data_IF_988492874407
#
_entry.id   IF_988492874407
#
_cell.length_a   1.000
_cell.length_b   1.000
_cell.length_c   1.000
_cell.angle_alpha   90.00
_cell.angle_beta   90.00
_cell.angle_gamma   90.00
#
_symmetry.space_group_name_H-M   'P 1'
#
loop_
_entity.id
_entity.type
_entity.pdbx_description
1 polymer ?
#
# COMPACT_ATOMS: atom_id res chain seq x y z
N UNK A 1 11.75 9.97 20.94
CA UNK A 1 12.09 8.87 20.13
C UNK A 1 12.62 7.85 21.10
N UNK A 2 13.36 7.91 21.20
CA UNK A 2 14.37 7.00 22.02
C UNK A 2 14.11 7.31 23.86
N UNK A 3 13.92 8.36 24.25
CA UNK A 3 13.36 8.52 25.36
C UNK A 3 12.14 7.86 26.22
N UNK A 4 10.73 7.51 24.99
CA UNK A 4 9.71 6.82 24.88
C UNK A 4 9.78 5.21 24.62
N UNK A 5 11.07 5.09 23.45
CA UNK A 5 11.48 3.52 23.79
C UNK A 5 12.08 2.85 24.71
N UNK A 6 12.74 3.71 25.58
CA UNK A 6 13.84 3.46 26.69
C UNK A 6 12.94 3.39 27.98
N UNK A 7 11.04 3.65 27.89
CA UNK A 7 10.55 3.87 28.79
C UNK A 7 9.30 2.90 29.01
N UNK A 8 9.38 2.13 27.88
CA UNK A 8 8.63 1.02 26.97
C UNK A 8 8.86 0.01 28.48
N UNK A 9 7.81 -1.12 28.72
CA UNK A 9 7.89 -2.26 29.18
C UNK A 9 8.29 -3.05 28.31
N UNK A 10 9.08 -4.14 28.14
CA UNK A 10 9.68 -5.41 27.16
C UNK A 10 7.94 -6.04 26.94
N UNK A 11 6.96 -6.10 27.72
CA UNK A 11 5.69 -6.72 26.94
C UNK A 11 5.09 -5.25 26.29
N UNK A 12 5.15 -4.03 26.44
CA UNK A 12 4.61 -3.04 25.82
C UNK A 12 5.62 -2.86 24.18
N UNK A 13 6.77 -3.28 24.22
CA UNK A 13 7.27 -3.49 23.23
C UNK A 13 7.06 -4.74 21.80
N UNK A 14 6.47 -5.60 22.93
CA UNK A 14 5.62 -6.87 22.01
C UNK A 14 4.54 -6.54 21.65
N UNK A 15 3.92 -5.74 22.33
CA UNK A 15 2.95 -6.18 21.76
C UNK A 15 2.86 -4.63 20.81
N UNK A 16 3.63 -4.00 20.77
CA UNK A 16 3.66 -3.10 19.72
C UNK A 16 4.04 -3.20 17.99
N UNK A 17 4.37 -4.42 18.19
CA UNK A 17 4.94 -4.89 16.80
C UNK A 17 3.98 -6.32 16.60
N UNK A 18 3.22 -6.00 16.88
CA UNK A 18 1.71 -6.96 16.72
C UNK A 18 0.82 -6.01 16.30
N UNK A 19 -0.23 -6.78 15.36
CA UNK A 19 -1.10 -5.71 14.82
C UNK A 19 -2.52 -5.92 16.05
N UNK A 20 -3.39 -5.43 16.09
CA UNK A 20 -4.34 -5.34 17.48
C UNK A 20 -5.76 -5.94 16.90
N UNK A 21 -5.71 -5.40 15.69
CA UNK A 21 -7.21 -6.02 14.96
C UNK A 21 -7.35 -6.05 13.61
N UNK A 22 -7.93 -6.15 12.50
CA UNK A 22 -7.80 -6.07 11.47
C UNK A 22 -7.22 -4.93 10.49
N UNK A 23 -7.19 -3.30 11.43
CA UNK A 23 -7.12 -2.81 10.52
C UNK A 23 -6.36 -1.35 11.73
N UNK A 24 -5.88 -1.96 13.34
CA UNK A 24 -5.46 -1.25 14.04
C UNK A 24 -4.18 -1.69 14.84
N UNK A 25 -2.73 -1.06 14.88
CA UNK A 25 -1.91 -1.58 15.82
C UNK A 25 -2.07 -1.69 16.99
N UNK A 26 -1.49 -1.67 17.99
CA UNK A 26 -1.07 -1.61 19.55
C UNK A 26 -1.00 -0.50 20.09
N UNK A 27 -1.47 -0.09 21.10
CA UNK A 27 -1.39 1.67 21.38
C UNK A 27 -0.48 1.28 23.23
N UNK A 28 0.11 2.55 23.46
CA UNK A 28 0.11 2.18 24.77
C UNK A 28 -0.26 4.07 25.54
N UNK A 29 -0.92 3.92 26.42
CA UNK A 29 -1.62 5.25 26.59
C UNK A 29 -0.67 5.46 27.96
N UNK A 30 -0.47 4.85 29.00
CA UNK A 30 0.54 5.17 29.90
C UNK A 30 1.51 6.67 29.06
N UNK A 31 2.46 6.29 28.32
CA UNK A 31 3.51 6.87 27.40
C UNK A 31 2.89 7.88 26.12
N UNK A 32 1.50 7.84 25.88
CA UNK A 32 0.81 8.35 25.29
C UNK A 32 1.41 7.90 23.68
N UNK A 33 1.67 6.99 23.32
CA UNK A 33 1.97 6.17 22.12
C UNK A 33 0.40 5.83 21.69
N UNK A 34 0.19 6.63 20.03
CA UNK A 34 -0.89 5.84 19.85
C UNK A 34 -1.51 4.88 18.88
N UNK A 35 -2.22 3.98 18.32
CA UNK A 35 -2.50 3.32 17.47
C UNK A 35 -2.56 3.76 15.87
N UNK A 36 -2.23 3.31 15.22
CA UNK A 36 -2.26 3.50 13.88
C UNK A 36 -3.27 2.49 13.29
N UNK A 37 -4.20 3.38 12.12
CA UNK A 37 -5.33 3.08 11.20
C UNK A 37 -4.54 2.90 10.14
N UNK A 38 -4.34 1.69 9.64
CA UNK A 38 -4.01 1.04 8.29
C UNK A 38 -5.12 0.93 7.70
N UNK A 39 -5.76 1.28 6.15
CA UNK A 39 -6.40 1.73 5.78
C UNK A 39 -6.14 1.55 4.35
N UNK A 40 -6.59 0.22 3.21
CA UNK A 40 -6.44 0.27 1.70
C UNK A 40 -7.28 1.28 1.15
N UNK A 41 -6.93 1.78 -0.11
CA UNK A 41 -6.32 1.42 -1.02
C UNK A 41 -5.58 2.20 -2.38
N UNK A 42 -5.38 1.34 -2.99
CA UNK A 42 -4.40 2.02 -4.59
C UNK A 42 -5.12 3.32 -5.22
N UNK A 43 -6.79 3.10 -5.50
CA UNK A 43 -7.42 3.98 -5.94
C UNK A 43 -8.84 4.35 -5.10
N UNK A 44 -8.19 4.47 -4.02
CA UNK A 44 -9.73 5.13 -2.90
C UNK A 44 -9.34 5.01 -1.46
N UNK A 45 -9.30 5.54 -0.68
CA UNK A 45 -9.68 5.26 0.64
C UNK A 45 -10.76 4.17 1.15
N UNK A 46 -10.68 3.05 1.25
CA UNK A 46 -11.33 1.88 1.13
C UNK A 46 -12.47 2.21 3.04
N UNK A 47 -11.39 2.75 4.02
CA UNK A 47 -11.98 2.49 5.53
C UNK A 47 -11.86 0.93 6.13
N UNK A 48 -12.62 0.84 7.27
CA UNK A 48 -12.37 -0.22 7.89
C UNK A 48 -13.71 -1.35 7.85
N UNK A 49 -14.84 -0.75 7.25
CA UNK A 49 -16.09 -1.31 7.22
C UNK A 49 -16.55 -1.95 5.32
N UNK A 50 -15.50 -1.04 5.08
CA UNK A 50 -15.44 -2.15 3.42
C UNK A 50 -16.53 -1.10 2.50
N UNK A 51 -17.47 -2.24 1.91
CA UNK A 51 -18.37 -1.82 0.83
C UNK A 51 -19.83 -1.12 1.84
N UNK A 52 -19.27 -1.55 3.17
CA UNK A 52 -20.61 -1.43 3.91
C UNK A 52 -20.26 0.47 4.87
N UNK A 53 -19.02 0.98 4.91
CA UNK A 53 -18.37 1.47 5.51
C UNK A 53 -19.25 3.50 4.79
N UNK A 54 -18.99 4.40 5.16
CA UNK A 54 -18.62 5.72 4.54
C UNK A 54 -18.22 5.48 3.30
N UNK A 55 -18.91 6.29 2.36
CA UNK A 55 -18.65 6.35 0.92
C UNK A 55 -17.11 6.63 0.42
N UNK A 56 -16.66 6.57 -0.38
CA UNK A 56 -15.00 7.20 -0.84
C UNK A 56 -15.10 7.93 -2.30
N UNK A 57 -14.25 8.28 -2.37
CA UNK A 57 -14.04 9.12 -4.39
C UNK A 57 -13.10 7.34 -5.05
N UNK A 58 -13.93 6.90 -5.65
CA UNK A 58 -13.31 5.85 -6.49
C UNK A 58 -12.33 6.57 -7.97
N UNK A 59 -11.35 6.68 -7.56
CA UNK A 59 -10.30 6.72 -8.83
C UNK A 59 -9.94 5.97 -9.93
N UNK A 60 -9.87 6.18 -11.42
CA UNK A 60 -9.30 5.16 -12.08
C UNK A 60 -8.11 4.05 -11.45
N UNK A 61 -8.15 3.10 -12.27
CA UNK A 61 -7.45 2.15 -11.33
C UNK A 61 -5.94 2.30 -11.72
N UNK A 62 -4.98 1.06 -11.25
CA UNK A 62 -3.41 1.81 -11.43
C UNK A 62 -2.99 1.55 -12.70
N UNK A 63 -3.32 0.76 -13.49
CA UNK A 63 -3.23 0.68 -15.21
C UNK A 63 -3.78 2.09 -15.90
N UNK A 64 -4.94 2.07 -15.62
CA UNK A 64 -5.75 3.45 -16.31
C UNK A 64 -4.53 4.65 -15.39
N UNK A 65 -4.52 5.02 -14.56
CA UNK A 65 -3.61 6.03 -13.95
C UNK A 65 -1.91 5.59 -15.02
N UNK A 66 -1.47 4.71 -15.16
CA UNK A 66 -0.06 4.43 -16.14
C UNK A 66 0.20 4.51 -17.67
N UNK A 67 -1.54 4.89 -17.99
CA UNK A 67 -1.77 5.10 -19.22
C UNK A 67 -1.74 6.55 -19.60
N UNK A 68 -1.94 7.50 -18.40
CA UNK A 68 -1.57 9.23 -18.47
C UNK A 68 0.23 9.39 -18.69
N UNK A 69 0.75 8.67 -18.26
CA UNK A 69 2.39 8.82 -18.59
C UNK A 69 2.66 10.21 -18.03
N UNK A 70 1.74 10.43 -16.46
CA UNK A 70 1.61 12.10 -15.93
C UNK A 70 2.12 12.12 -14.51
N UNK A 71 3.23 11.82 -13.90
CA UNK A 71 3.70 11.87 -12.81
C UNK A 71 3.08 13.07 -11.54
N UNK A 72 3.02 14.16 -12.36
CA UNK A 72 2.68 15.26 -11.65
C UNK A 72 0.74 15.24 -11.47
N UNK A 73 0.16 14.49 -12.39
CA UNK A 73 -1.18 14.36 -12.30
C UNK A 73 -1.18 12.96 -11.29
N UNK A 74 -0.41 12.67 -11.39
CA UNK A 74 -0.61 11.47 -10.03
C UNK A 74 -0.69 12.04 -8.60
N UNK A 75 0.70 12.88 -8.65
CA UNK A 75 0.68 13.70 -7.19
C UNK A 75 -0.59 14.12 -6.87
N UNK A 76 -1.07 14.81 -7.81
CA UNK A 76 -2.59 15.91 -7.25
C UNK A 76 -3.40 14.65 -6.54
N UNK A 77 -3.59 13.15 -7.57
CA UNK A 77 -4.23 11.98 -7.40
C UNK A 77 -3.71 11.54 -5.80
N UNK A 78 -2.38 11.69 -5.61
CA UNK A 78 -2.21 10.89 -4.12
C UNK A 78 -2.14 12.34 -2.95
N UNK A 79 -2.81 13.45 -3.31
CA UNK A 79 -2.94 14.15 -2.73
C UNK A 79 -4.85 14.36 -2.08
N UNK A 80 -5.13 13.71 -2.60
CA UNK A 80 -6.97 13.61 -2.89
C UNK A 80 -7.69 12.48 -1.94
N UNK A 81 -5.76 11.57 -2.20
CA UNK A 81 -6.23 10.19 -1.61
C UNK A 81 -5.58 10.18 -0.37
N UNK A 82 -4.42 11.26 0.17
CA UNK A 82 -4.07 11.47 1.23
C UNK A 82 -5.06 12.31 2.28
N UNK A 83 -5.56 13.17 1.63
CA UNK A 83 -6.82 13.64 2.24
C UNK A 83 -8.41 12.81 2.52
N UNK A 84 -8.50 12.02 1.74
CA UNK A 84 -9.74 10.88 1.80
C UNK A 84 -9.23 9.96 3.17
N UNK A 85 -7.70 9.73 3.30
CA UNK A 85 -7.51 8.93 4.33
C UNK A 85 -7.32 9.53 5.26
N UNK A 86 -7.59 10.61 5.76
CA UNK A 86 -7.87 11.76 7.12
C UNK A 86 -9.10 11.82 6.98
N UNK A 87 -9.99 11.44 5.69
CA UNK A 87 -11.25 11.64 6.44
C UNK A 87 -11.69 9.96 6.43
N UNK A 88 -11.14 9.32 6.61
CA UNK A 88 -11.63 7.50 7.12
C UNK A 88 -11.02 7.48 8.60
N UNK A 89 -10.01 8.80 9.41
CA UNK A 89 -9.34 8.37 10.67
C UNK A 89 -8.36 7.82 10.13
N UNK A 90 -7.67 7.42 8.34
CA UNK A 90 -6.36 6.82 8.54
C UNK A 90 -5.27 7.08 8.96
N UNK A 91 -4.08 6.53 8.87
CA UNK A 91 -2.90 6.90 9.32
C UNK A 91 -1.93 6.54 8.15
N UNK A 92 -2.02 5.15 7.83
CA UNK A 92 -1.29 4.32 6.18
C UNK A 92 -2.49 4.36 5.41
N UNK A 93 -2.31 4.77 4.60
CA UNK A 93 -2.99 4.27 2.87
C UNK A 93 -1.95 3.31 2.70
N UNK A 94 -2.66 1.79 2.41
CA UNK A 94 -2.13 0.84 1.97
C UNK A 94 -1.62 0.92 0.09
N UNK A 95 -0.77 1.72 -0.41
CA UNK A 95 -0.50 1.92 -1.60
C UNK A 95 0.91 2.72 -1.72
N UNK A 96 0.96 2.98 -3.03
CA UNK A 96 0.33 2.84 -4.38
C UNK A 96 1.11 1.13 -4.64
N UNK A 97 0.63 0.28 -5.54
CA UNK A 97 0.91 -1.19 -5.68
C UNK A 97 1.85 -1.06 -7.15
N UNK A 98 3.04 -1.47 -7.15
CA UNK A 98 4.24 -1.49 -7.79
C UNK A 98 4.40 -2.95 -8.25
N UNK A 99 3.71 -3.48 -8.10
CA UNK A 99 4.46 -4.87 -8.83
C UNK A 99 4.57 -4.79 -10.11
N UNK A 100 4.88 -5.74 -10.98
CA UNK A 100 5.11 -5.47 -12.25
C UNK A 100 3.95 -6.99 -13.21
N UNK A 101 3.17 -6.01 -13.46
CA UNK A 101 2.36 -6.84 -14.65
C UNK A 101 3.41 -7.89 -16.03
N UNK A 102 4.22 -8.84 -15.09
CA UNK A 102 4.58 -9.95 -15.95
C UNK A 102 3.94 -10.47 -16.51
N UNK A 103 2.57 -10.75 -16.35
CA UNK A 103 1.40 -11.94 -17.13
C UNK A 103 0.28 -11.34 -17.23
N UNK A 104 0.29 -11.53 -18.57
CA UNK A 104 -1.43 -10.43 -18.45
C UNK A 104 -2.44 -10.69 -18.09
N UNK A 105 -2.29 -12.26 -17.33
CA UNK A 105 -3.88 -12.99 -16.98
C UNK A 105 -3.45 -13.00 -15.15
N UNK A 106 -2.55 -12.27 -14.57
CA UNK A 106 -2.39 -12.12 -12.94
C UNK A 106 -3.20 -11.15 -12.43
N UNK A 107 -4.07 -11.89 -11.33
CA UNK A 107 -5.33 -10.91 -11.19
C UNK A 107 -5.27 -9.46 -10.35
N UNK A 108 -4.43 -8.76 -10.48
CA UNK A 108 -3.89 -7.43 -9.79
C UNK A 108 -3.19 -6.91 -10.67
N UNK A 109 -3.24 -6.73 -11.88
CA UNK A 109 -2.71 -5.77 -13.20
C UNK A 109 -3.18 -4.69 -12.59
N UNK A 110 -4.62 -4.74 -12.52
CA UNK A 110 -5.86 -3.37 -13.12
C UNK A 110 -4.86 -2.38 -11.92
N UNK A 111 -4.72 -2.86 -10.22
CA UNK A 111 -3.99 -2.00 -9.52
C UNK A 111 -2.34 -2.03 -9.84
N UNK A 112 -1.66 -2.12 -10.20
CA UNK A 112 -0.42 -1.71 -10.55
C UNK A 112 -0.69 -0.92 -12.15
N UNK A 113 0.54 -0.09 -12.05
CA UNK A 113 0.90 1.00 -13.05
C UNK A 113 1.18 0.51 -14.73
N UNK A 114 2.29 0.02 -14.48
CA UNK A 114 2.78 -0.69 -15.65
C UNK A 114 4.01 -2.12 -15.89
N UNK A 115 3.76 -2.32 -16.70
CA UNK A 115 5.05 -3.71 -16.71
C UNK A 115 6.66 -3.22 -17.06
N UNK A 116 6.73 -1.75 -17.08
CA UNK A 116 8.02 -0.83 -17.16
C UNK A 116 8.43 -0.99 -15.62
N UNK A 117 9.68 -1.12 -15.61
CA UNK A 117 9.86 -0.47 -13.73
C UNK A 117 10.11 1.19 -13.81
N UNK A 118 10.48 1.80 -14.93
CA UNK A 118 10.47 3.26 -14.86
C UNK A 118 9.61 3.65 -14.86
N UNK A 119 8.63 3.49 -15.66
CA UNK A 119 6.91 4.38 -15.50
C UNK A 119 6.48 3.84 -14.30
N UNK A 120 6.44 2.96 -13.79
CA UNK A 120 5.67 2.58 -12.64
C UNK A 120 6.83 3.19 -11.28
N UNK A 121 7.93 3.33 -11.57
CA UNK A 121 8.52 4.01 -10.09
C UNK A 121 8.72 5.29 -10.05
N UNK A 122 8.25 6.20 -11.56
CA UNK A 122 7.83 7.71 -11.46
C UNK A 122 6.85 7.77 -11.15
N UNK A 123 5.15 6.93 -11.28
CA UNK A 123 4.21 7.32 -11.36
C UNK A 123 3.74 7.24 -9.80
N UNK A 124 4.58 5.89 -8.97
CA UNK A 124 4.72 5.88 -7.80
C UNK A 124 5.49 7.20 -6.48
N UNK A 125 6.20 7.31 -7.68
CA UNK A 125 7.08 8.73 -6.79
C UNK A 125 5.86 9.66 -6.37
N UNK A 126 4.98 10.37 -7.94
CA UNK A 126 3.97 11.29 -7.57
C UNK A 126 2.98 10.61 -6.95
N UNK A 127 2.51 9.49 -6.44
CA UNK A 127 1.54 9.53 -5.92
C UNK A 127 1.85 9.32 -4.45
N UNK A 128 2.82 9.02 -4.06
CA UNK A 128 3.67 8.86 -2.54
C UNK A 128 3.99 10.61 -2.01
N UNK A 129 4.60 11.24 -2.93
CA UNK A 129 4.49 12.64 -2.39
C UNK A 129 3.31 13.38 -2.17
N UNK A 130 2.23 13.44 -2.83
CA UNK A 130 0.82 13.28 -3.02
C UNK A 130 0.34 12.79 -1.73
N UNK A 131 0.18 11.55 -1.34
CA UNK A 131 -0.29 11.00 0.06
C UNK A 131 0.43 11.50 1.11
N UNK A 132 1.42 11.85 1.38
CA UNK A 132 2.66 11.97 2.22
C UNK A 132 2.57 13.30 2.76
N UNK A 133 2.35 14.24 1.70
CA UNK A 133 2.22 15.83 2.15
C UNK A 133 0.76 16.17 2.28
N UNK A 134 -0.27 15.33 2.47
CA UNK A 134 -1.35 15.56 3.26
C UNK A 134 -1.15 15.29 4.85
N UNK A 135 0.14 14.25 4.90
CA UNK A 135 0.49 14.23 6.80
C UNK A 135 0.14 12.86 6.68
N UNK A 136 0.42 11.99 5.74
CA UNK A 136 -0.14 10.52 5.76
C UNK A 136 0.27 9.45 5.15
N UNK A 137 0.97 8.28 5.88
CA UNK A 137 1.80 7.51 5.28
C UNK A 137 1.56 6.62 3.97
N UNK A 138 2.16 6.71 2.96
CA UNK A 138 2.21 6.52 1.74
C UNK A 138 2.76 4.72 2.22
N UNK A 139 1.98 3.16 1.77
CA UNK A 139 2.57 2.12 1.80
C UNK A 139 3.11 1.33 0.48
N UNK A 140 4.28 1.66 0.30
CA UNK A 140 4.58 1.34 -1.35
C UNK A 140 4.24 -0.56 -1.15
N UNK A 141 3.78 -1.04 -2.21
CA UNK A 141 3.36 -2.53 -2.03
C UNK A 141 3.16 -3.55 -3.67
N UNK A 142 4.05 -4.76 -3.54
CA UNK A 142 3.95 -5.54 -2.68
C UNK A 142 5.49 -5.95 -2.65
N UNK A 143 6.26 -5.81 -1.69
CA UNK A 143 7.97 -6.34 -1.96
C UNK A 143 8.34 -7.82 -1.40
N UNK A 144 8.05 -8.16 -2.37
CA UNK A 144 8.32 -8.08 -4.37
C UNK A 144 8.37 -9.74 -4.93
N UNK A 145 8.21 -9.49 -6.24
CA UNK A 145 7.70 -10.22 -6.75
C UNK A 145 6.32 -11.06 -6.85
N UNK A 146 5.63 -10.37 -5.89
CA UNK A 146 4.17 -10.98 -6.43
C UNK A 146 2.93 -10.38 -7.39
N UNK A 147 3.70 -11.33 -8.16
CA UNK A 147 3.02 -11.03 -9.93
C UNK A 147 2.31 -12.07 -10.48
N UNK A 148 1.58 -12.96 -9.37
CA UNK A 148 0.39 -13.06 -9.88
C UNK A 148 -0.66 -13.33 -8.31
N UNK A 149 -1.85 -14.45 -8.83
CA UNK A 149 -3.18 -14.09 -7.23
C UNK A 149 -2.58 -15.85 -7.08
N UNK A 150 -2.88 -16.52 -8.64
CA UNK A 150 -2.36 -18.32 -7.86
C UNK A 150 -1.49 -18.81 -6.97
N UNK A 151 -1.62 -19.80 -5.72
CA UNK A 151 -0.96 -20.24 -4.91
C UNK A 151 0.11 -18.91 -4.21
N UNK A 152 -0.20 -17.55 -4.32
CA UNK A 152 0.62 -16.56 -3.56
C UNK A 152 0.97 -16.50 -2.48
N UNK A 153 0.16 -17.53 -1.23
CA UNK A 153 0.88 -17.95 -0.11
C UNK A 153 2.03 -18.65 -0.10
N UNK A 154 2.00 -19.55 -1.42
CA UNK A 154 2.52 -20.82 -1.17
C UNK A 154 3.94 -20.96 -2.47
N UNK A 155 3.43 -20.22 -3.50
CA UNK A 155 4.29 -19.67 -4.80
C UNK A 155 5.89 -19.43 -4.25
N UNK A 156 7.19 -20.13 -5.04
CA UNK A 156 8.33 -19.84 -4.93
C UNK A 156 8.36 -18.83 -6.50
N UNK A 157 8.75 -17.83 -6.51
CA UNK A 157 9.47 -16.59 -7.24
C UNK A 157 11.29 -16.72 -7.54
N UNK A 158 11.15 -17.89 -8.80
CA UNK A 158 12.82 -18.10 -8.89
C UNK A 158 12.87 -16.96 -9.96
N UNK A 159 13.96 -16.04 -9.45
CA UNK A 159 14.40 -15.34 -9.96
C UNK A 159 15.69 -14.84 -9.79
N UNK A 160 16.41 -14.95 -11.22
CA UNK A 160 17.89 -13.92 -11.19
C UNK A 160 17.96 -12.89 -10.73
N UNK A 161 19.42 -13.05 -9.87
CA UNK A 161 19.69 -11.23 -9.89
C UNK A 161 19.29 -10.49 -10.41
N UNK A 162 19.53 -10.04 -11.68
CA UNK A 162 19.41 -9.23 -12.53
C UNK A 162 18.38 -8.54 -12.98
N UNK A 163 17.12 -9.90 -13.21
CA UNK A 163 15.98 -9.53 -13.05
C UNK A 163 15.43 -8.75 -12.04
N UNK A 164 15.92 -9.12 -10.77
CA UNK A 164 15.10 -8.57 -9.73
C UNK A 164 15.70 -7.20 -9.44
N UNK A 165 16.90 -6.68 -9.39
CA UNK A 165 17.25 -5.81 -9.30
C UNK A 165 16.78 -4.49 -10.73
N UNK A 166 16.80 -4.99 -11.89
CA UNK A 166 16.24 -4.62 -12.69
C UNK A 166 14.84 -4.10 -13.17
N UNK A 167 14.34 -4.87 -13.02
CA UNK A 167 12.94 -4.92 -13.10
C UNK A 167 11.93 -5.18 -12.09
N UNK A 168 12.06 -5.74 -10.66
CA UNK A 168 11.24 -5.94 -9.37
C UNK A 168 11.47 -4.95 -8.56
N UNK A 169 12.45 -4.72 -8.43
CA UNK A 169 13.29 -3.71 -7.25
C UNK A 169 12.75 -2.22 -7.76
N UNK A 170 13.23 -2.10 -9.15
CA UNK A 170 13.87 -0.90 -9.89
C UNK A 170 12.15 -0.11 -9.59
N UNK A 171 11.59 -0.38 -9.42
CA UNK A 171 9.54 0.86 -9.11
C UNK A 171 9.94 1.18 -7.66
N UNK A 172 10.83 0.28 -6.71
CA UNK A 172 10.73 0.33 -5.40
C UNK A 172 12.42 1.34 -4.84
N UNK A 173 13.20 1.06 -5.99
CA UNK A 173 14.28 1.70 -5.70
C UNK A 173 14.20 3.24 -5.92
N UNK A 174 13.86 3.50 -7.07
CA UNK A 174 13.51 5.08 -7.70
C UNK A 174 11.97 5.39 -6.65
N UNK A 175 11.19 5.16 -5.93
CA UNK A 175 10.36 5.43 -5.02
C UNK A 175 10.91 5.88 -4.18
N UNK A 176 11.68 4.78 -3.35
CA UNK A 176 12.45 5.06 -2.10
C UNK A 176 13.64 6.58 -2.14
N UNK A 177 14.19 6.30 -3.27
CA UNK A 177 15.47 7.51 -3.22
C UNK A 177 14.79 8.87 -3.92
N UNK A 178 13.56 8.60 -4.31
CA UNK A 178 12.83 10.13 -4.84
C UNK A 178 11.85 10.73 -4.08
N UNK A 179 10.85 9.69 -3.21
CA UNK A 179 9.71 9.84 -2.70
C UNK A 179 9.90 9.84 -0.79
N UNK A 180 11.09 8.99 -1.15
CA UNK A 180 11.29 8.66 0.44
C UNK A 180 9.67 8.11 1.23
N UNK A 181 9.10 6.89 1.04
CA UNK A 181 7.78 6.10 1.07
C UNK A 181 8.23 6.09 3.20
N UNK A 182 7.63 6.45 3.88
CA UNK A 182 7.06 6.04 5.36
C UNK A 182 6.77 4.64 5.47
N UNK A 183 6.32 3.80 4.75
CA UNK A 183 6.43 2.02 4.82
C UNK A 183 6.45 1.65 3.79
N UNK A 184 6.54 -0.09 3.60
CA UNK A 184 6.74 -0.60 2.80
C UNK A 184 5.62 -1.94 3.61
N UNK A 185 5.03 -2.65 2.90
CA UNK A 185 4.72 -3.94 2.82
C UNK A 185 5.04 -5.40 2.01
N UNK A 186 5.48 -6.34 2.95
CA UNK A 186 6.07 -7.36 2.54
C UNK A 186 5.24 -8.21 1.51
N UNK A 187 5.47 -8.65 0.38
CA UNK A 187 4.88 -9.74 -0.22
C UNK A 187 4.14 -11.34 0.61
N UNK A 188 3.28 -11.68 -0.24
CA UNK A 188 2.70 -12.64 0.39
C UNK A 188 3.69 -14.08 -0.37
N UNK A 189 4.47 -14.01 -1.21
CA UNK A 189 4.80 -15.21 -2.02
C UNK A 189 6.76 -15.59 -1.75
N UNK A 190 7.26 -16.94 -1.71
CA UNK A 190 8.60 -16.75 -1.32
C UNK A 190 9.49 -16.05 -2.75
N UNK A 191 10.73 -16.03 -2.30
CA UNK A 191 11.26 -15.52 -3.38
C UNK A 191 12.61 -16.22 -3.35
N UNK A 192 13.37 -16.78 -4.51
CA UNK A 192 14.41 -17.81 -4.45
C UNK A 192 14.43 -18.51 -3.04
N UNK A 193 13.71 -19.44 -2.34
CA UNK A 193 13.24 -20.29 -1.19
C UNK A 193 13.50 -19.52 0.18
N UNK A 194 12.91 -18.51 0.15
CA UNK A 194 12.67 -17.48 1.59
C UNK A 194 11.44 -16.74 0.99
N UNK A 195 10.52 -16.62 2.32
CA UNK A 195 9.43 -15.47 2.25
C UNK A 195 9.87 -14.59 2.35
N UNK A 196 8.78 -13.67 1.49
CA UNK A 196 9.13 -11.98 1.60
C UNK A 196 9.44 -11.42 2.81
N UNK A 197 8.15 -11.63 3.76
CA UNK A 197 8.38 -11.14 5.11
C UNK A 197 9.45 -11.54 6.03
N UNK A 198 10.58 -12.13 5.19
CA UNK A 198 11.26 -12.97 6.44
C UNK A 198 12.77 -12.68 5.35
N UNK A 199 12.57 -12.65 4.88
CA UNK A 199 13.65 -12.42 3.28
C UNK A 199 14.88 -11.08 3.71
N UNK A 200 16.16 -11.55 3.45
CA UNK A 200 17.43 -10.42 3.80
C UNK A 200 16.79 -9.05 2.83
N UNK A 201 16.38 -9.20 2.01
CA UNK A 201 15.85 -8.26 1.01
C UNK A 201 15.28 -7.10 1.53
N UNK A 202 14.72 -7.33 2.44
CA UNK A 202 14.02 -6.20 3.66
C UNK A 202 15.27 -5.27 4.46
N UNK A 203 16.46 -6.10 4.31
CA UNK A 203 17.46 -5.54 5.57
C UNK A 203 18.43 -4.71 4.20
N UNK A 204 19.48 -6.21 3.67
CA UNK A 204 20.26 -5.50 2.78
C UNK A 204 20.07 -5.01 1.25
N UNK A 205 18.92 -5.44 0.67
CA UNK A 205 18.74 -4.20 -0.10
C UNK A 205 17.89 -3.38 0.15
N UNK A 206 16.60 -3.09 0.47
CA UNK A 206 15.60 -1.78 0.83
C UNK A 206 16.21 -1.16 1.82
N UNK A 207 17.10 -1.27 2.88
CA UNK A 207 17.26 -0.63 4.16
C UNK A 207 19.20 -0.16 3.76
N UNK A 208 19.56 -1.09 3.90
CA UNK A 208 21.09 -0.72 3.64
C UNK A 208 21.39 -0.25 2.56
N UNK A 209 21.02 -0.94 0.96
CA UNK A 209 21.49 -0.53 -0.24
C UNK A 209 20.46 0.86 -0.74
N UNK A 210 19.38 0.86 -0.47
CA UNK A 210 17.89 1.90 -1.15
C UNK A 210 17.81 3.04 -0.03
N UNK A 211 18.82 2.93 1.47
CA UNK A 211 18.25 3.69 2.52
C UNK A 211 17.19 3.67 2.61
N UNK A 212 15.88 3.30 2.66
CA UNK A 212 14.79 2.77 3.32
C UNK A 212 15.03 3.21 4.74
N UNK A 213 14.18 4.31 5.21
CA UNK A 213 14.23 4.57 6.88
C UNK A 213 12.86 4.59 7.76
N UNK A 214 11.51 3.99 6.78
CA UNK A 214 10.39 3.30 7.17
C UNK A 214 10.50 2.48 7.97
N UNK A 215 8.98 2.24 8.39
CA UNK A 215 8.30 0.92 8.61
C UNK A 215 7.90 -0.19 7.61
N UNK A 216 8.02 -1.49 8.02
CA UNK A 216 7.71 -2.89 6.92
C UNK A 216 7.13 -3.57 7.91
N UNK A 217 5.57 -3.53 7.23
CA UNK A 217 4.25 -4.08 7.67
C UNK A 217 4.26 -5.10 6.68
N UNK A 218 3.41 -6.55 7.39
CA UNK A 218 2.76 -7.46 6.29
C UNK A 218 1.82 -7.33 5.60
N UNK A 219 2.22 -8.14 4.32
CA UNK A 219 0.70 -8.03 3.90
C UNK A 219 -0.46 -8.83 4.83
N UNK A 220 -1.68 -9.20 5.00
CA UNK A 220 -2.62 -9.48 5.77
C UNK A 220 -2.39 -10.80 5.78
N UNK A 221 -1.52 -11.38 6.98
CA UNK A 221 -1.69 -13.09 7.10
C UNK A 221 -0.40 -13.24 6.37
N UNK A 222 0.37 -12.41 6.23
CA UNK A 222 1.38 -12.71 5.04
C UNK A 222 3.46 -13.01 5.98
N UNK A 223 2.62 -13.73 7.05
CA UNK A 223 3.81 -14.31 8.26
C UNK A 223 3.81 -15.53 8.02
N UNK A 224 4.86 -16.36 8.04
CA UNK A 224 4.69 -17.39 8.13
C UNK A 224 5.78 -18.55 9.06
N UNK A 225 6.56 -17.87 10.00
CA UNK A 225 7.13 -18.38 10.83
C UNK A 225 7.62 -17.53 12.23
N UNK A 226 8.24 -17.65 13.20
CA UNK A 226 8.90 -16.70 13.94
C UNK A 226 10.31 -16.30 13.41
N UNK A 227 10.73 -16.49 12.32
CA UNK A 227 11.93 -15.89 11.87
C UNK A 227 11.95 -14.14 11.44
N UNK A 228 10.78 -14.33 11.01
CA UNK A 228 10.21 -12.83 11.48
C UNK A 228 10.73 -11.84 12.49
N UNK A 229 11.08 -12.14 13.39
CA UNK A 229 11.24 -11.86 15.03
C UNK A 229 12.80 -11.26 14.59
N UNK A 230 14.04 -11.61 13.82
CA UNK A 230 14.96 -11.04 13.33
C UNK A 230 15.05 -10.89 12.33
N UNK A 231 14.17 -10.79 11.16
CA UNK A 231 14.15 -10.31 9.96
C UNK A 231 13.82 -8.29 9.99
N UNK A 232 13.44 -7.92 8.80
CA UNK A 232 13.47 -6.90 8.29
C UNK A 232 11.81 -5.80 8.09
N UNK A 233 11.02 -7.37 8.89
CA UNK A 233 9.63 -7.04 9.34
C UNK A 233 9.29 -6.02 10.58
N UNK A 234 8.90 -5.37 10.42
CA UNK A 234 8.38 -4.29 11.75
C UNK A 234 6.92 -4.51 12.41
N UNK A 235 6.05 -4.96 11.52
CA UNK A 235 4.83 -5.53 12.16
C UNK A 235 4.07 -6.22 11.23
N UNK A 236 3.32 -6.85 12.30
CA UNK A 236 2.86 -7.87 11.82
C UNK A 236 1.19 -7.89 11.59
N UNK A 237 0.57 -7.75 10.83
CA UNK A 237 -0.99 -7.64 10.18
C UNK A 237 -1.87 -8.65 9.69
N UNK A 238 -3.08 -9.17 9.98
CA UNK A 238 -3.86 -8.43 11.10
C UNK A 238 -3.38 -8.74 12.47
N UNK A 239 -3.98 -7.95 13.19
CA UNK A 239 -4.32 -8.46 14.93
C UNK A 239 -5.37 -10.13 14.95
N UNK A 240 -5.30 -10.55 15.98
CA UNK A 240 -3.98 -10.85 16.59
C UNK A 240 -2.31 -11.69 15.91
N UNK A 241 -1.36 -11.03 15.90
CA UNK A 241 -0.43 -11.42 15.99
C UNK A 241 -0.17 -12.91 15.92
N UNK A 242 0.40 -13.77 15.01
CA UNK A 242 0.70 -15.18 15.12
C UNK A 242 2.44 -15.99 15.92
N UNK A 243 3.22 -14.64 14.15
CA UNK A 243 4.88 -14.97 14.80
C UNK A 243 5.28 -13.99 14.83
N UNK A 244 4.71 -12.47 15.21
CA UNK A 244 5.25 -11.56 16.16
C UNK A 244 4.55 -11.63 17.39
N UNK A 245 3.68 -12.36 17.91
CA UNK A 245 3.20 -12.17 19.07
C UNK A 245 4.49 -12.97 20.31
N UNK A 246 3.94 -12.16 21.52
CA UNK A 246 5.04 -12.06 22.55
C UNK A 246 5.47 -13.21 23.10
N UNK A 247 4.85 -14.45 23.06
CA UNK A 247 4.94 -15.77 22.78
C UNK A 247 6.22 -16.17 21.96
N UNK A 248 6.10 -15.99 20.48
CA UNK A 248 7.02 -16.49 19.92
C UNK A 248 8.03 -15.72 19.71
N UNK A 249 8.20 -14.41 20.02
CA UNK A 249 9.12 -13.20 19.93
C UNK A 249 10.26 -13.73 21.49
N UNK A 250 9.31 -13.80 22.47
CA UNK A 250 10.36 -14.61 23.54
C UNK A 250 10.74 -15.73 23.71
N UNK A 251 10.10 -16.75 23.14
CA UNK A 251 10.19 -18.04 22.64
C UNK A 251 11.77 -17.82 21.52
N UNK A 252 11.78 -17.09 20.45
CA UNK A 252 12.83 -16.73 19.26
C UNK A 252 14.42 -16.27 20.40
N UNK A 253 13.77 -15.15 21.60
CA UNK A 253 15.09 -14.84 22.10
C UNK A 253 15.84 -15.61 22.67
N UNK A 254 14.89 -16.61 23.59
CA UNK A 254 15.46 -17.44 24.62
C UNK A 254 16.30 -18.91 23.96
N UNK A 255 15.84 -19.16 22.61
CA UNK A 255 16.85 -19.67 21.73
C UNK A 255 18.21 -18.96 21.11
N UNK A 256 18.14 -18.04 21.04
CA UNK A 256 19.08 -17.08 20.48
C UNK A 256 19.08 -17.11 18.80
N UNK A 257 17.90 -17.76 18.36
CA UNK A 257 17.50 -17.21 17.03
C UNK A 257 17.26 -15.52 16.67
N UNK A 258 16.59 -14.28 18.14
CA UNK A 258 16.37 -13.07 17.97
C UNK A 258 17.18 -12.73 19.09
N UNK A 259 16.95 -11.32 19.22
CA UNK A 259 17.49 -10.49 20.50
C UNK A 259 16.93 -9.57 20.80
N UNK A 260 16.56 -8.89 21.73
CA UNK A 260 15.68 -7.21 22.27
C UNK A 260 16.43 -6.11 21.52
N UNK A 261 17.68 -6.26 20.58
CA UNK A 261 17.72 -5.29 19.87
C UNK A 261 17.18 -5.41 18.42
N UNK A 262 16.67 -6.47 17.81
CA UNK A 262 16.19 -6.85 16.92
C UNK A 262 14.30 -6.28 17.30
N UNK A 263 13.52 -6.38 18.57
CA UNK A 263 12.71 -6.05 19.04
C UNK A 263 12.39 -4.37 19.16
N UNK A 264 13.80 -3.82 19.50
CA UNK A 264 13.86 -2.34 19.90
C UNK A 264 14.19 -1.38 17.85
N UNK A 265 14.74 -2.33 17.38
CA UNK A 265 14.51 -1.87 15.98
C UNK A 265 13.21 -1.49 15.28
N UNK A 266 12.45 -2.29 15.44
CA UNK A 266 11.31 -2.51 15.25
C UNK A 266 10.18 -2.03 15.62
N UNK A 267 10.07 -1.60 17.11
CA UNK A 267 10.00 -0.16 17.78
C UNK A 267 9.70 1.09 17.17
N UNK A 268 11.19 1.55 17.44
CA UNK A 268 11.74 2.40 16.91
C UNK A 268 10.91 2.66 15.25
N UNK A 269 11.24 2.03 14.30
CA UNK A 269 10.39 2.35 13.22
C UNK A 269 8.96 2.68 12.84
N UNK A 270 8.38 1.79 14.61
CA UNK A 270 6.63 1.97 14.15
C UNK A 270 6.19 3.56 15.28
N UNK A 271 7.35 3.96 15.86
CA UNK A 271 7.29 5.18 16.76
C UNK A 271 7.25 6.18 16.01
N UNK A 272 8.27 6.00 14.91
CA UNK A 272 9.00 6.87 13.53
C UNK A 272 7.90 7.41 12.72
N UNK A 273 7.52 6.09 12.31
CA UNK A 273 5.80 5.84 11.83
C UNK A 273 4.56 6.45 12.12
N UNK A 274 4.25 6.15 13.52
CA UNK A 274 3.07 7.16 14.18
C UNK A 274 3.43 9.09 14.10
N UNK A 275 4.82 9.02 14.56
CA UNK A 275 5.12 10.43 14.20
C UNK A 275 5.14 11.09 13.01
N UNK A 276 5.44 10.42 11.73
CA UNK A 276 5.03 10.62 10.60
C UNK A 276 4.01 11.11 9.61
N UNK A 277 3.24 10.02 10.02
CA UNK A 277 1.79 9.55 9.56
C UNK A 277 0.41 11.34 10.72
N UNK A 278 1.51 11.97 11.47
CA UNK A 278 0.59 12.57 12.56
C UNK A 278 -0.25 11.71 13.28
N UNK A 279 -0.33 10.61 13.78
CA UNK A 279 -0.78 9.92 14.51
C UNK A 279 -0.81 9.88 16.21
N UNK A 280 0.11 11.20 16.36
CA UNK A 280 -0.11 11.92 17.40
C UNK A 280 -1.49 12.46 18.13
N UNK A 281 -1.44 13.68 16.81
CA UNK A 281 -2.31 14.69 16.83
C UNK A 281 -4.00 14.21 16.47
N UNK A 282 -3.74 13.45 15.59
CA UNK A 282 -5.08 12.89 14.95
C UNK A 282 -5.62 11.40 15.78
N UNK A 283 -6.16 11.49 16.85
CA UNK A 283 -6.79 10.71 17.27
C UNK A 283 -8.25 10.50 17.45
N UNK A 284 -8.80 10.96 16.51
CA UNK A 284 -10.59 10.76 16.38
C UNK A 284 -10.05 9.81 14.88
N UNK A 285 -10.81 8.51 14.95
CA UNK A 285 -10.44 7.67 13.99
C UNK A 285 -12.29 7.56 13.08
N UNK A 286 -12.76 8.44 13.54
CA UNK A 286 -14.22 8.48 13.00
C UNK A 286 -14.13 8.14 11.13
N UNK A 287 -14.90 7.78 10.72
CA UNK A 287 -14.54 7.34 9.11
C UNK A 287 -15.64 8.15 8.64
N UNK A 288 -15.75 9.50 7.75
CA UNK A 288 -16.46 10.12 7.15
C UNK A 288 -16.53 9.96 5.86
N UNK A 289 -17.45 10.39 5.07
CA UNK A 289 -17.62 10.67 3.39
C UNK A 289 -17.64 11.87 2.66
N UNK A 290 -16.39 12.48 1.61
CA UNK A 290 -16.30 14.03 1.46
C UNK A 290 -16.51 13.95 -0.08
N UNK A 291 -17.34 14.42 -0.18
CA UNK A 291 -17.88 14.29 -1.91
C UNK A 291 -17.79 15.97 -2.40
N UNK A 292 -16.87 16.36 -2.83
CA UNK A 292 -16.64 17.66 -3.37
C UNK A 292 -16.48 17.74 -4.84
N UNK A 293 -16.95 19.09 -5.05
CA UNK A 293 -16.64 19.44 -6.65
C UNK A 293 -15.43 19.15 -7.48
N UNK A 294 -14.47 19.48 -6.63
CA UNK A 294 -12.74 19.39 -6.84
C UNK A 294 -12.66 17.84 -6.95
N UNK A 295 -12.60 17.48 -6.23
CA UNK A 295 -12.63 15.91 -6.34
C UNK A 295 -13.02 15.26 -7.01
N UNK A 296 -14.14 15.35 -7.70
CA UNK A 296 -14.81 14.59 -8.48
C UNK A 296 -14.27 15.38 -10.11
N UNK A 297 -13.91 17.19 -10.39
CA UNK A 297 -13.36 17.43 -11.41
C UNK A 297 -11.83 16.49 -11.77
N UNK A 298 -11.30 16.20 -10.31
CA UNK A 298 -10.17 15.77 -10.85
C UNK A 298 -10.05 14.29 -11.10
N UNK A 299 -10.80 13.37 -10.77
CA UNK A 299 -11.15 12.18 -10.83
C UNK A 299 -11.92 12.15 -12.67
N UNK A 300 -12.69 12.50 -12.99
CA UNK A 300 -13.17 13.04 -14.51
C UNK A 300 -12.09 13.73 -14.97
N UNK A 301 -10.89 13.92 -14.79
CA UNK A 301 -9.47 14.53 -15.43
C UNK A 301 -9.08 13.22 -15.92
N UNK A 302 -8.86 13.07 -14.29
CA UNK A 302 -7.27 11.80 -14.61
C UNK A 302 -8.47 10.63 -15.53
N UNK A 303 -9.71 10.11 -15.31
CA UNK A 303 -10.25 9.04 -15.97
C UNK A 303 -10.42 9.78 -17.97
N UNK A 304 -10.32 10.93 -17.94
CA UNK A 304 -10.20 11.16 -19.21
C UNK A 304 -8.77 11.17 -19.99
N UNK A 305 -7.90 11.39 -18.91
CA UNK A 305 -6.19 11.37 -19.78
C UNK A 305 -5.75 9.87 -19.42
N UNK A 306 -6.79 8.86 -18.69
CA UNK A 306 -6.20 7.66 -19.28
C UNK A 306 -6.66 6.93 -20.39
N UNK A 307 -7.31 7.64 -20.87
CA UNK A 307 -8.11 6.86 -22.20
C UNK A 307 -7.33 6.72 -23.72
N UNK A 308 -6.74 5.34 -23.82
CA UNK A 308 -5.51 5.03 -24.79
C UNK A 308 -6.23 5.20 -26.28
N UNK A 309 -6.46 6.00 -27.20
CA UNK A 309 -7.16 5.62 -28.58
C UNK A 309 -6.09 4.70 -29.11
N UNK A 310 -6.31 3.72 -29.55
CA UNK A 310 -6.03 2.72 -30.20
C UNK A 310 -6.01 2.50 -31.45
N UNK A 311 -7.42 3.02 -32.22
CA UNK A 311 -7.28 2.93 -33.43
C UNK A 311 -8.35 4.12 -33.66
N UNK A 312 -8.32 4.79 -34.40
CA UNK A 312 -9.20 5.87 -34.83
C UNK A 312 -8.76 5.83 -36.94
N UNK A 313 -9.48 5.51 -37.62
CA UNK A 313 -9.72 5.82 -39.38
C UNK A 313 -11.08 6.96 -39.38
N UNK A 314 -11.23 7.94 -38.33
CA UNK A 314 -11.77 9.13 -39.01
C UNK A 314 -13.08 8.72 -38.34
N UNK A 315 -12.94 7.91 -37.71
CA UNK A 315 -14.47 7.74 -36.50
C UNK A 315 -14.74 8.66 -35.72
N UNK A 316 -13.49 8.76 -34.47
CA UNK A 316 -13.89 9.89 -33.53
C UNK A 316 -12.72 11.57 -34.01
N UNK A 317 -13.41 12.51 -33.41
CA UNK A 317 -14.71 12.55 -32.46
C UNK A 317 -16.27 12.41 -33.14
N UNK A 318 -17.06 11.73 -32.67
CA UNK A 318 -17.83 11.95 -33.19
C UNK A 318 -18.76 12.87 -33.47
N UNK A 319 -19.32 13.24 -34.12
CA UNK A 319 -20.18 14.20 -34.82
C UNK A 319 -21.86 14.88 -33.90
N UNK A 320 -21.95 15.48 -33.57
CA UNK A 320 -23.02 15.86 -33.28
C UNK A 320 -24.21 15.82 -33.63
N UNK A 321 -24.81 14.40 -33.26
CA UNK A 321 -25.95 14.08 -33.88
C UNK A 321 -26.69 13.59 -32.66
N UNK A 322 -28.31 13.97 -33.06
CA UNK A 322 -29.35 13.60 -32.05
C UNK A 322 -29.36 11.95 -31.48
N UNK A 323 -28.28 11.27 -32.33
CA UNK A 323 -29.32 9.85 -32.67
C UNK A 323 -27.78 9.01 -32.40
N UNK A 324 -27.79 8.17 -31.46
CA UNK A 324 -26.77 7.50 -30.85
C UNK A 324 -26.84 6.27 -30.30
N UNK A 325 -26.99 5.10 -30.89
CA UNK A 325 -26.96 3.63 -30.53
C UNK A 325 -25.48 3.38 -29.56
N UNK A 326 -26.15 3.24 -28.56
CA UNK A 326 -25.56 2.77 -27.22
C UNK A 326 -25.28 0.94 -27.28
N UNK A 327 -24.31 -0.20 -27.31
CA UNK A 327 -24.81 -0.82 -27.54
C UNK A 327 -23.78 -2.19 -26.93
N UNK A 328 -23.84 -2.95 -25.99
CA UNK A 328 -23.24 -3.45 -24.64
C UNK A 328 -23.06 -3.52 -23.29
N UNK A 329 -22.99 -4.54 -23.08
CA UNK A 329 -23.89 -4.69 -21.39
C UNK A 329 -22.86 -3.70 -20.28
N UNK A 330 -21.75 -3.07 -20.68
CA UNK A 330 -21.04 -2.33 -19.91
C UNK A 330 -21.33 -0.97 -20.34
N UNK A 331 -22.20 -0.90 -21.24
CA UNK A 331 -22.73 0.74 -21.03
C UNK A 331 -23.78 0.66 -20.11
N UNK A 332 -24.60 -0.34 -19.81
CA UNK A 332 -25.26 -0.13 -18.63
C UNK A 332 -24.69 -0.41 -16.99
N UNK A 333 -23.64 -1.63 -16.92
CA UNK A 333 -23.09 -1.83 -16.01
C UNK A 333 -21.47 -1.59 -15.97
N UNK A 334 -21.23 -0.34 -15.84
CA UNK A 334 -19.56 0.29 -15.83
C UNK A 334 -18.71 0.07 -15.14
N UNK A 335 -18.29 -0.94 -15.19
CA UNK A 335 -16.69 -1.30 -14.63
C UNK A 335 -16.18 -0.42 -13.98
N UNK A 336 -15.71 0.54 -12.80
CA UNK A 336 -15.02 1.72 -12.74
C UNK A 336 -13.99 1.28 -11.64
N UNK A 337 -13.65 0.02 -11.03
CA UNK A 337 -12.50 -0.65 -10.38
C UNK A 337 -12.56 -2.09 -10.47
N UNK A 338 -11.73 -2.15 -10.24
CA UNK A 338 -11.24 -4.19 -9.40
C UNK A 338 -11.71 -4.29 -8.40
N UNK A 339 -11.67 -5.63 -8.25
CA UNK A 339 -12.16 -6.59 -6.31
C UNK A 339 -11.00 -6.40 -5.72
N UNK A 340 -11.79 -7.01 -4.73
CA UNK A 340 -10.37 -7.28 -3.79
C UNK A 340 -10.32 -5.87 -2.91
N UNK A 341 -9.17 -6.14 -2.22
CA UNK A 341 -8.46 -4.68 -0.90
C UNK A 341 -8.95 -3.70 -2.16
N UNK A 342 -8.33 -3.62 -3.18
CA UNK A 342 -8.38 -2.03 -3.90
C UNK A 342 -10.23 -1.63 -3.73
N UNK A 343 -11.49 -2.32 -3.66
CA UNK A 343 -12.61 -1.82 -3.88
C UNK A 343 -13.30 -0.94 -2.88
N UNK A 344 -13.79 0.09 -3.44
CA UNK A 344 -14.35 1.13 -2.55
C UNK A 344 -15.80 0.99 -2.53
N UNK A 345 -16.61 1.84 -1.49
CA UNK A 345 -17.63 1.97 -1.73
C UNK A 345 -18.34 3.31 -2.44
N UNK A 346 -18.31 3.71 -3.36
CA UNK A 346 -17.93 5.07 -4.32
C UNK A 346 -19.28 5.60 -3.68
N UNK A 347 -19.22 7.35 -3.92
CA UNK A 347 -19.78 7.95 -3.68
C UNK A 347 -21.00 8.27 -4.72
N UNK A 348 -20.52 8.06 -5.90
CA UNK A 348 -21.25 7.46 -7.15
C UNK A 348 -20.35 6.51 -8.40
N UNK A 349 -21.42 6.37 -8.95
CA UNK A 349 -21.03 5.87 -10.61
C UNK A 349 -21.52 6.46 -11.95
N UNK A 350 -21.08 6.96 -12.65
CA UNK A 350 -22.19 7.45 -13.72
C UNK A 350 -21.63 6.41 -14.87
N UNK A 351 -22.79 5.75 -15.47
CA UNK A 351 -22.84 5.15 -16.61
C UNK A 351 -22.98 5.75 -17.55
N UNK A 352 -23.25 5.09 -19.03
CA UNK A 352 -22.98 6.00 -20.24
C UNK A 352 -24.56 6.42 -20.72
#
# INVERSE_FOLDING_TARGET
MRATLDALTDEEKLSLVAGKDLWHSNSVERLGVPTLKLIDGPNGARGADGNHGPTSLSLPVGVAMGATWDPDLIEEVGAVLGAETISKGGHVLLGPTVNIPRVPNAGRNFECFSEDPLLSGLLATGWIRGVQGAGVSACIKHFVCNDQETDRYDMDALVDERALHEVYLEPFRIAVERAGPWSAMSAYNTINGTTASEHPLLTEVLRDELGFDGAVVSDWYGTYSGAVAASGLDLEMPGSARWLSAEEITAAIDRGDASWDDVDRKVEHLLTLMERSGARDRTDLTERAEDTPERRALARRVAAESITLLTNDGALPLERTPRIAVVGELAAETPHQGGGSSSVNPHRVVSI
#
